data_IF_621471798007
#
_entry.id   IF_621471798007
#
_cell.length_a   1.000
_cell.length_b   1.000
_cell.length_c   1.000
_cell.angle_alpha   90.00
_cell.angle_beta   90.00
_cell.angle_gamma   90.00
#
_symmetry.space_group_name_H-M   'P 1'
#
loop_
_entity.id
_entity.type
_entity.pdbx_description
1 polymer ?
#
# COMPACT_ATOMS: atom_id res chain seq x y z
N UNK A 1 -26.90 -2.04 6.50
CA UNK A 1 -26.39 -2.11 7.25
C UNK A 1 -25.43 -0.82 6.41
N UNK A 2 -24.79 0.41 6.69
CA UNK A 2 -23.94 0.96 5.89
C UNK A 2 -22.23 0.06 6.04
N UNK A 3 -22.28 -0.38 5.02
CA UNK A 3 -20.74 -1.21 4.78
C UNK A 3 -19.83 0.36 4.90
N UNK A 4 -18.73 -0.28 6.05
CA UNK A 4 -17.68 0.89 6.09
C UNK A 4 -16.60 0.68 4.79
N UNK A 5 -16.51 2.00 4.29
CA UNK A 5 -16.14 2.66 3.18
C UNK A 5 -14.49 2.56 3.48
N UNK A 6 -13.71 2.28 4.95
CA UNK A 6 -12.34 2.02 4.81
C UNK A 6 -11.62 0.61 5.17
N UNK A 7 -11.38 0.28 4.17
CA UNK A 7 -10.29 -1.08 4.49
C UNK A 7 -8.65 -1.15 4.34
N UNK A 8 -8.44 -1.22 5.24
CA UNK A 8 -6.79 -1.69 5.60
C UNK A 8 -6.24 -2.76 5.50
N UNK A 9 -7.31 -3.97 5.09
CA UNK A 9 -6.88 -5.30 4.60
C UNK A 9 -7.38 -5.89 3.45
N UNK A 10 -6.46 -6.29 2.74
CA UNK A 10 -6.71 -6.82 1.10
C UNK A 10 -6.05 -8.18 0.79
N UNK A 11 -6.80 -9.20 0.72
CA UNK A 11 -5.55 -10.23 -0.36
C UNK A 11 -6.30 -10.04 -1.90
N UNK A 12 -5.19 -10.05 -2.51
CA UNK A 12 -5.58 -10.16 -4.13
C UNK A 12 -4.65 -10.72 -4.81
N UNK A 13 -4.92 -11.50 -5.75
CA UNK A 13 -3.98 -12.22 -6.91
C UNK A 13 -3.53 -11.71 -7.96
N UNK A 14 -2.06 -11.68 -8.18
CA UNK A 14 -1.02 -10.81 -8.72
C UNK A 14 -0.87 -12.14 -9.90
N UNK A 15 -0.87 -11.98 -11.16
CA UNK A 15 0.19 -12.50 -12.03
C UNK A 15 0.77 -11.44 -13.25
N UNK A 16 1.71 -12.12 -13.43
CA UNK A 16 2.49 -11.49 -14.35
C UNK A 16 2.23 -12.03 -15.77
N UNK A 17 2.94 -11.22 -16.56
CA UNK A 17 3.05 -11.37 -18.24
C UNK A 17 3.89 -12.53 -18.43
N UNK A 18 3.63 -13.29 -19.30
CA UNK A 18 4.32 -14.65 -19.98
C UNK A 18 5.19 -13.99 -20.86
N UNK A 19 6.42 -14.25 -21.12
CA UNK A 19 7.25 -13.48 -22.73
C UNK A 19 6.77 -14.91 -23.52
N UNK A 20 6.54 -13.77 -24.71
CA UNK A 20 6.41 -14.17 -26.35
C UNK A 20 7.87 -15.16 -26.29
N UNK A 21 7.60 -15.94 -27.01
CA UNK A 21 8.12 -17.04 -28.09
C UNK A 21 9.39 -16.69 -29.26
N UNK A 22 10.26 -16.92 -28.99
CA UNK A 22 11.00 -16.61 -30.42
C UNK A 22 10.26 -17.49 -31.37
N UNK A 23 10.56 -16.96 -32.96
CA UNK A 23 9.93 -17.40 -33.97
C UNK A 23 11.28 -18.18 -34.34
N UNK A 24 10.55 -19.14 -34.87
CA UNK A 24 11.80 -20.41 -36.23
C UNK A 24 11.64 -20.35 -37.30
N UNK A 25 11.10 -19.16 -37.78
CA UNK A 25 10.93 -18.89 -39.48
C UNK A 25 12.12 -18.81 -39.97
N UNK A 26 11.88 -19.32 -41.15
CA UNK A 26 12.78 -18.98 -41.85
C UNK A 26 12.80 -18.76 -43.60
N UNK A 27 13.80 -17.67 -43.88
CA UNK A 27 13.22 -16.64 -44.90
C UNK A 27 13.16 -17.32 -46.41
N UNK A 28 12.08 -17.32 -46.87
CA UNK A 28 11.53 -17.97 -48.13
C UNK A 28 11.47 -16.37 -49.08
N UNK A 29 11.97 -16.63 -50.18
CA UNK A 29 12.10 -15.27 -51.46
C UNK A 29 11.93 -15.90 -52.70
N UNK A 30 11.40 -15.43 -53.64
CA UNK A 30 11.38 -15.86 -55.16
C UNK A 30 12.47 -15.40 -55.49
N UNK A 31 13.39 -16.53 -56.29
CA UNK A 31 14.61 -16.90 -56.50
C UNK A 31 15.70 -17.08 -55.21
N UNK A 32 15.24 -17.51 -53.99
CA UNK A 32 16.34 -17.82 -52.93
C UNK A 32 16.06 -19.29 -52.24
N UNK A 33 16.01 -20.01 -52.60
CA UNK A 33 15.96 -21.22 -52.05
C UNK A 33 16.15 -21.83 -51.14
N UNK A 34 16.98 -21.10 -49.90
CA UNK A 34 17.77 -21.40 -49.09
C UNK A 34 18.08 -19.48 -48.42
N UNK A 35 16.69 -19.28 -47.91
CA UNK A 35 17.01 -17.75 -47.27
C UNK A 35 17.52 -17.50 -46.08
N UNK A 36 17.89 -18.68 -45.47
CA UNK A 36 18.47 -18.81 -43.92
C UNK A 36 17.43 -18.15 -42.99
N UNK A 37 17.72 -18.27 -41.41
CA UNK A 37 16.86 -17.85 -40.04
C UNK A 37 16.72 -16.76 -40.34
N UNK A 38 15.57 -15.99 -40.15
CA UNK A 38 15.05 -14.83 -39.79
C UNK A 38 13.94 -14.51 -39.03
N UNK A 39 13.74 -15.58 -37.94
CA UNK A 39 12.34 -15.54 -37.09
C UNK A 39 12.88 -14.00 -35.93
N UNK A 40 12.41 -13.20 -35.20
CA UNK A 40 12.51 -12.67 -34.91
C UNK A 40 12.33 -13.16 -33.17
N UNK A 41 12.57 -12.14 -32.05
CA UNK A 41 12.80 -12.81 -30.57
C UNK A 41 11.18 -12.43 -30.30
N UNK A 42 10.67 -13.26 -29.29
CA UNK A 42 9.37 -12.76 -28.54
C UNK A 42 9.14 -11.26 -28.05
N UNK A 43 8.15 -10.92 -27.41
CA UNK A 43 8.10 -9.63 -26.67
C UNK A 43 8.30 -9.88 -25.41
N UNK A 44 9.08 -8.78 -24.33
CA UNK A 44 8.47 -9.00 -22.83
C UNK A 44 7.40 -9.21 -22.35
N UNK A 45 7.01 -10.03 -21.15
CA UNK A 45 5.85 -9.84 -20.44
C UNK A 45 5.83 -9.18 -19.78
N UNK A 46 4.65 -8.21 -19.33
CA UNK A 46 4.30 -6.96 -18.28
C UNK A 46 4.78 -7.39 -17.02
N UNK A 47 5.01 -6.33 -16.18
CA UNK A 47 5.30 -6.45 -15.29
C UNK A 47 4.02 -6.28 -14.27
N UNK A 48 3.95 -6.44 -12.76
CA UNK A 48 3.04 -6.58 -11.61
C UNK A 48 3.79 -5.27 -11.00
N UNK A 49 3.18 -3.89 -10.99
CA UNK A 49 3.95 -3.17 -10.28
C UNK A 49 3.14 -2.55 -8.68
N UNK A 50 3.98 -2.36 -7.67
CA UNK A 50 3.00 -1.93 -6.80
C UNK A 50 3.73 -0.05 -6.76
N UNK A 51 2.84 1.43 -6.67
CA UNK A 51 3.52 2.39 -6.52
C UNK A 51 2.28 2.92 -5.28
N UNK A 52 3.09 3.93 -4.49
CA UNK A 52 2.79 5.06 -3.36
C UNK A 52 2.23 6.01 -3.82
N UNK A 53 1.02 6.58 -3.56
CA UNK A 53 0.54 7.20 -3.65
C UNK A 53 -0.64 7.64 -2.80
N UNK A 54 -0.28 8.94 -2.12
CA UNK A 54 -0.78 10.00 -0.88
C UNK A 54 -2.15 10.12 -0.97
N UNK A 55 -2.44 10.47 -2.46
CA UNK A 55 -4.20 10.26 -2.75
C UNK A 55 -4.62 9.60 -2.17
N UNK A 56 -4.83 8.01 -1.83
CA UNK A 56 -5.03 7.21 -1.53
C UNK A 56 -4.95 6.95 0.01
N UNK A 57 -6.27 6.86 0.64
CA UNK A 57 -5.92 6.30 2.12
C UNK A 57 -6.45 5.38 2.47
N UNK A 58 -7.21 4.85 1.53
CA UNK A 58 -7.40 3.11 1.87
C UNK A 58 -7.73 2.24 0.75
N UNK A 59 -7.38 0.91 1.12
CA UNK A 59 -7.00 -0.27 0.27
C UNK A 59 -8.47 -0.30 -0.60
N UNK A 60 -9.25 0.49 -0.08
CA UNK A 60 -10.88 -0.02 -0.75
C UNK A 60 -11.12 -0.46 -2.33
N UNK A 61 -10.69 0.08 -2.97
CA UNK A 61 -10.77 0.13 -4.86
C UNK A 61 -9.90 -1.21 -4.74
N UNK A 62 -9.13 -1.77 -4.30
CA UNK A 62 -7.98 -3.08 -4.15
C UNK A 62 -9.58 -4.12 -3.98
N UNK A 63 -10.34 -3.72 -2.78
CA UNK A 63 -11.56 -4.76 -2.52
C UNK A 63 -12.36 -5.35 -3.74
N UNK A 64 -12.47 -4.52 -4.64
CA UNK A 64 -12.97 -4.76 -6.02
C UNK A 64 -12.43 -5.49 -7.33
N UNK A 65 -10.84 -4.95 -7.32
CA UNK A 65 -10.14 -5.53 -8.23
C UNK A 65 -8.90 -6.22 -7.24
N UNK A 66 -9.32 -7.72 -6.86
CA UNK A 66 -8.91 -8.88 -6.16
C UNK A 66 -7.78 -9.30 -7.12
N UNK A 67 -7.91 -9.27 -8.86
CA UNK A 67 -7.03 -10.08 -9.73
C UNK A 67 -6.64 -9.04 -10.88
N UNK A 68 -5.29 -9.12 -10.46
CA UNK A 68 -3.93 -8.14 -11.17
C UNK A 68 -3.36 -8.54 -12.24
N UNK A 69 -3.76 -8.85 -13.18
CA UNK A 69 -2.91 -9.48 -14.65
C UNK A 69 -2.43 -8.20 -15.40
N UNK A 70 -0.70 -8.83 -15.75
CA UNK A 70 -0.50 -8.07 -16.44
C UNK A 70 -0.17 -8.77 -18.07
N UNK A 71 0.04 -7.96 -19.13
CA UNK A 71 -0.21 -8.58 -20.53
C UNK A 71 0.69 -9.33 -20.87
N UNK A 72 0.53 -10.25 -21.54
CA UNK A 72 1.52 -11.62 -21.53
C UNK A 72 2.45 -10.57 -23.92
N UNK A 73 3.38 -10.66 -23.57
CA UNK A 73 4.44 -10.49 -24.56
C UNK A 73 4.10 -11.11 -25.85
N UNK A 74 4.00 -10.58 -26.98
CA UNK A 74 3.47 -11.05 -28.23
C UNK A 74 4.90 -12.03 -29.03
N UNK A 75 4.36 -13.32 -29.68
CA UNK A 75 5.22 -14.30 -30.10
C UNK A 75 6.71 -13.21 -30.93
N UNK A 76 7.58 -13.44 -31.69
CA UNK A 76 8.40 -13.26 -32.15
C UNK A 76 7.79 -14.14 -33.99
N UNK A 77 8.36 -13.02 -35.09
CA UNK A 77 7.64 -12.92 -35.84
C UNK A 77 8.43 -13.23 -37.27
N UNK A 78 8.43 -13.34 -38.72
CA UNK A 78 8.84 -13.13 -39.66
C UNK A 78 9.98 -11.87 -40.18
N UNK A 79 11.00 -11.94 -40.26
CA UNK A 79 11.45 -10.80 -40.61
C UNK A 79 12.16 -10.19 -39.67
N UNK A 80 12.63 -10.86 -38.95
CA UNK A 80 13.11 -10.45 -37.72
C UNK A 80 12.52 -9.39 -36.70
N UNK A 81 11.39 -9.65 -37.35
CA UNK A 81 10.20 -8.83 -36.28
C UNK A 81 10.27 -9.36 -34.69
N UNK A 82 10.73 -7.88 -34.03
CA UNK A 82 9.92 -8.85 -32.61
C UNK A 82 8.58 -8.82 -31.77
N UNK A 83 8.42 -9.67 -31.16
CA UNK A 83 6.96 -9.85 -30.43
C UNK A 83 6.96 -8.07 -30.06
N UNK A 84 5.71 -7.71 -29.65
CA UNK A 84 4.99 -6.48 -28.73
C UNK A 84 5.79 -6.61 -27.32
N UNK A 85 5.97 -6.03 -26.86
CA UNK A 85 6.06 -6.28 -25.13
C UNK A 85 4.57 -6.36 -24.99
N UNK A 86 4.55 -6.80 -23.54
CA UNK A 86 3.52 -6.90 -22.50
C UNK A 86 3.43 -5.44 -22.00
N UNK A 87 2.20 -5.11 -21.34
CA UNK A 87 2.16 -4.16 -20.80
C UNK A 87 2.22 -4.28 -19.06
N UNK A 88 2.98 -3.33 -18.34
CA UNK A 88 3.24 -3.64 -17.33
C UNK A 88 1.51 -2.94 -16.36
N UNK A 89 1.26 -3.70 -15.43
CA UNK A 89 0.11 -3.74 -14.46
C UNK A 89 0.29 -2.79 -12.97
N UNK A 90 0.49 -1.85 -12.99
CA UNK A 90 0.73 -0.71 -11.64
C UNK A 90 -0.65 -0.76 -11.42
N UNK A 91 -0.38 -1.28 -9.80
CA UNK A 91 -1.12 -1.31 -8.57
C UNK A 91 -0.85 0.20 -7.64
N UNK A 92 -2.15 1.30 -7.61
CA UNK A 92 -1.84 2.27 -6.59
C UNK A 92 -2.10 1.64 -5.03
N UNK A 93 -1.32 1.99 -4.11
CA UNK A 93 -1.64 1.97 -2.87
C UNK A 93 -1.12 3.18 -1.71
N UNK A 94 -1.80 2.89 -0.73
CA UNK A 94 -1.61 4.34 0.35
C UNK A 94 0.24 4.34 1.08
N UNK A 95 0.49 5.27 1.16
CA UNK A 95 1.94 5.21 1.77
C UNK A 95 1.29 4.53 3.07
N UNK A 96 2.42 3.66 3.96
CA UNK A 96 2.51 2.92 4.93
C UNK A 96 2.16 1.74 4.36
N UNK A 97 1.69 0.27 3.04
CA UNK A 97 0.99 0.18 2.99
C UNK A 97 2.24 -1.26 3.20
N UNK A 98 2.20 -2.57 3.87
CA UNK A 98 3.14 -3.44 3.64
C UNK A 98 2.39 -4.85 3.39
N UNK A 99 3.30 -5.48 2.17
CA UNK A 99 3.01 -6.57 1.60
C UNK A 99 3.69 -7.62 1.86
N UNK A 100 2.71 -8.40 2.24
CA UNK A 100 2.95 -10.11 2.76
C UNK A 100 2.49 -11.16 1.78
N UNK A 101 3.39 -12.37 1.44
CA UNK A 101 2.85 -13.31 1.32
C UNK A 101 1.79 -13.90 1.66
N UNK A 102 0.23 -14.40 0.60
CA UNK A 102 -0.59 -15.20 1.77
C UNK A 102 -0.62 -16.23 1.86
N UNK A 103 0.39 -17.07 1.37
CA UNK A 103 0.45 -18.68 1.61
C UNK A 103 1.52 -18.49 2.85
N UNK A 104 2.94 -18.05 2.98
CA UNK A 104 3.77 -18.13 3.45
C UNK A 104 4.03 -17.37 4.40
N UNK A 105 2.88 -16.27 4.59
CA UNK A 105 2.98 -15.12 5.53
C UNK A 105 4.21 -14.30 5.37
N UNK A 106 5.28 -14.08 5.01
CA UNK A 106 6.83 -13.49 4.93
C UNK A 106 6.32 -12.59 4.20
N UNK A 107 7.13 -11.24 4.73
CA UNK A 107 6.91 -10.24 4.33
C UNK A 107 8.10 -9.91 3.44
N UNK A 108 7.49 -9.01 2.39
CA UNK A 108 8.01 -9.11 0.88
C UNK A 108 8.14 -7.68 0.94
N UNK A 109 7.57 -6.76 1.01
CA UNK A 109 8.32 -5.09 0.86
C UNK A 109 7.04 -4.00 1.43
N UNK A 110 7.76 -2.92 1.84
CA UNK A 110 7.14 -1.74 2.25
C UNK A 110 7.08 -0.54 1.05
N UNK A 111 5.59 -0.05 1.23
CA UNK A 111 5.48 1.06 0.46
C UNK A 111 5.61 2.74 1.17
N UNK A 112 6.61 3.19 1.44
CA UNK A 112 6.24 4.78 2.49
C UNK A 112 5.85 5.88 1.82
N UNK A 113 6.85 5.95 0.40
CA UNK A 113 7.10 7.07 -0.13
C UNK A 113 6.02 7.11 -1.24
N UNK A 114 5.79 8.91 -1.25
CA UNK A 114 4.67 8.89 -2.81
C UNK A 114 5.49 8.63 -3.88
N UNK A 115 5.05 7.84 -5.27
CA UNK A 115 5.70 7.14 -6.44
C UNK A 115 6.58 6.74 -6.60
N UNK A 116 7.10 6.26 -4.89
CA UNK A 116 7.71 4.46 -4.73
C UNK A 116 7.20 3.79 -5.53
N UNK A 117 7.80 3.15 -6.78
CA UNK A 117 7.82 2.05 -7.03
C UNK A 117 8.67 0.68 -6.75
N UNK A 118 8.08 -0.39 -6.65
CA UNK A 118 8.23 -1.89 -6.35
C UNK A 118 7.91 -2.74 -7.25
N UNK A 119 8.71 -3.68 -7.87
CA UNK A 119 8.17 -4.82 -8.68
C UNK A 119 7.88 -5.90 -8.26
N UNK A 120 6.60 -5.85 -8.09
CA UNK A 120 6.16 -6.77 -7.34
C UNK A 120 6.34 -8.54 -8.00
N UNK A 121 6.09 -8.79 -9.40
CA UNK A 121 6.47 -10.11 -10.12
C UNK A 121 6.97 -9.02 -11.03
N UNK A 122 7.96 -9.69 -11.46
CA UNK A 122 8.78 -10.05 -12.90
C UNK A 122 8.12 -10.75 -14.09
N UNK A 123 7.86 -9.91 -15.37
CA UNK A 123 7.49 -10.15 -16.52
C UNK A 123 8.22 -11.79 -16.97
N UNK A 124 8.31 -12.27 -17.42
CA UNK A 124 8.82 -13.18 -18.08
C UNK A 124 9.81 -13.07 -19.67
N UNK A 125 10.54 -12.95 -19.63
CA UNK A 125 11.53 -12.52 -21.21
C UNK A 125 11.22 -13.23 -22.08
N UNK A 126 10.90 -12.33 -22.98
CA UNK A 126 10.57 -12.85 -24.58
C UNK A 126 12.33 -13.84 -25.14
N UNK A 127 11.33 -15.17 -25.23
CA UNK A 127 12.60 -16.21 -26.30
C UNK A 127 13.12 -15.68 -27.66
N UNK A 128 14.33 -16.05 -27.47
CA UNK A 128 15.00 -15.63 -28.91
C UNK A 128 14.81 -16.19 -29.79
N UNK A 129 14.63 -15.53 -31.11
CA UNK A 129 14.43 -15.79 -32.36
C UNK A 129 15.45 -16.95 -33.47
N UNK A 130 15.23 -17.48 -34.34
CA UNK A 130 16.29 -18.87 -34.65
C UNK A 130 17.25 -18.25 -35.43
N UNK A 131 17.28 -16.98 -35.53
CA UNK A 131 18.67 -15.68 -36.28
C UNK A 131 19.42 -15.90 -35.44
N UNK A 132 19.74 -15.81 -33.83
CA UNK A 132 20.24 -15.68 -32.87
C UNK A 132 21.16 -17.09 -32.51
N UNK A 133 20.79 -18.57 -32.93
CA UNK A 133 21.31 -19.18 -32.74
C UNK A 133 22.21 -20.27 -34.04
N UNK A 134 22.42 -19.28 -35.03
CA UNK A 134 23.07 -19.36 -36.28
C UNK A 134 24.35 -19.27 -36.12
N UNK A 135 25.19 -20.27 -36.26
CA UNK A 135 26.83 -20.52 -36.27
C UNK A 135 27.41 -21.22 -37.21
N UNK A 136 28.51 -21.09 -37.47
CA UNK A 136 29.62 -21.51 -38.54
C UNK A 136 29.11 -22.95 -38.66
N UNK A 137 29.09 -23.67 -37.59
CA UNK A 137 28.85 -25.11 -38.35
C UNK A 137 27.50 -25.46 -38.38
N UNK A 138 25.99 -24.46 -37.89
CA UNK A 138 24.95 -24.17 -37.67
C UNK A 138 24.03 -23.55 -38.40
N UNK A 139 23.91 -23.44 -39.50
CA UNK A 139 23.81 -22.02 -40.47
C UNK A 139 22.03 -21.76 -40.55
N UNK A 140 21.56 -23.61 -40.46
CA UNK A 140 20.29 -23.23 -40.65
C UNK A 140 19.18 -23.42 -39.38
N UNK A 141 19.22 -23.30 -38.09
CA UNK A 141 18.67 -23.26 -37.25
C UNK A 141 16.93 -23.79 -36.98
N UNK A 142 16.35 -24.75 -36.64
CA UNK A 142 14.88 -24.66 -37.04
C UNK A 142 14.14 -24.74 -35.49
N UNK A 143 15.21 -24.25 -34.67
CA UNK A 143 14.63 -24.48 -33.20
C UNK A 143 14.21 -22.98 -32.53
N UNK A 144 13.71 -21.93 -32.10
CA UNK A 144 14.07 -20.90 -30.95
C UNK A 144 13.73 -21.09 -29.72
N UNK A 145 14.03 -20.16 -28.92
CA UNK A 145 13.59 -20.22 -27.26
C UNK A 145 12.02 -19.54 -27.14
N UNK A 146 11.62 -20.87 -26.08
CA UNK A 146 10.12 -20.41 -25.43
C UNK A 146 10.48 -19.14 -24.73
N UNK A 147 9.44 -18.81 -24.81
CA UNK A 147 9.45 -17.63 -23.63
C UNK A 147 9.35 -17.91 -21.97
N UNK A 148 9.95 -17.09 -21.56
CA UNK A 148 9.86 -17.19 -19.68
C UNK A 148 8.59 -17.47 -19.44
N UNK A 149 8.02 -18.31 -18.44
CA UNK A 149 6.68 -18.39 -17.70
C UNK A 149 6.26 -17.13 -17.29
N UNK A 150 5.55 -17.23 -17.05
CA UNK A 150 4.58 -15.89 -16.13
C UNK A 150 4.84 -16.58 -14.52
N UNK A 151 4.70 -15.28 -13.07
CA UNK A 151 4.73 -15.71 -12.15
C UNK A 151 3.43 -15.09 -11.48
N UNK A 152 2.88 -15.83 -10.55
CA UNK A 152 1.96 -15.78 -10.15
C UNK A 152 2.24 -15.86 -8.47
N UNK A 153 1.20 -14.91 -7.59
CA UNK A 153 1.50 -14.59 -6.36
C UNK A 153 0.59 -13.72 -5.79
N UNK A 154 0.24 -14.65 -4.54
CA UNK A 154 -1.27 -14.27 -3.49
C UNK A 154 -0.79 -13.17 -2.68
N UNK A 155 -1.40 -12.35 -2.70
CA UNK A 155 0.10 -11.32 -1.50
C UNK A 155 -1.57 -10.39 -0.77
N UNK A 156 -1.30 -10.35 0.41
CA UNK A 156 -1.76 -9.45 1.64
C UNK A 156 -1.20 -7.85 1.46
N UNK A 157 -2.39 -7.22 1.49
CA UNK A 157 -2.07 -6.01 1.33
C UNK A 157 -2.40 -5.32 2.71
N UNK A 158 -1.65 -4.82 3.88
CA UNK A 158 -1.95 -4.37 5.13
C UNK A 158 -1.76 -2.88 5.42
N UNK A 159 -2.72 -1.61 5.53
CA UNK A 159 -1.72 -0.50 5.70
C UNK A 159 -1.24 -0.76 7.38
N UNK A 160 -0.34 0.06 7.74
CA UNK A 160 -0.09 0.61 8.34
C UNK A 160 0.16 1.80 8.90
N UNK A 161 -0.10 2.49 8.58
CA UNK A 161 -0.58 3.92 8.44
C UNK A 161 -1.78 4.48 8.75
N UNK A 162 -2.51 4.60 9.86
CA UNK A 162 -3.94 4.81 10.53
C UNK A 162 -4.24 6.35 10.25
N UNK A 163 -3.32 7.19 10.60
CA UNK A 163 -3.51 8.67 10.49
C UNK A 163 -2.12 9.20 11.21
N UNK A 164 -1.62 10.18 10.43
CA UNK A 164 -0.16 11.13 10.60
C UNK A 164 -0.56 11.72 11.87
N UNK A 165 -1.98 12.22 12.20
CA UNK A 165 -1.85 12.85 13.80
C UNK A 165 -2.58 11.97 14.83
N UNK A 166 -2.33 11.29 15.88
CA UNK A 166 -3.38 10.69 16.86
C UNK A 166 -3.66 11.61 17.44
N UNK A 167 -5.33 11.90 18.12
CA UNK A 167 -5.49 12.79 19.02
C UNK A 167 -5.59 11.95 20.59
N UNK A 168 -4.86 12.79 21.78
CA UNK A 168 -4.76 12.30 23.20
C UNK A 168 -5.10 13.20 24.27
N UNK A 169 -6.19 12.73 24.99
CA UNK A 169 -6.75 13.08 25.82
C UNK A 169 -7.87 12.34 26.80
N UNK A 170 -7.84 13.65 27.67
CA UNK A 170 -8.95 12.69 28.50
C UNK A 170 -11.17 13.06 28.32
N UNK A 171 -11.42 12.25 28.22
CA UNK A 171 -13.37 12.20 27.85
C UNK A 171 -13.86 13.47 28.04
N UNK A 172 -14.05 14.05 27.35
CA UNK A 172 -14.82 15.44 26.94
C UNK A 172 -13.73 16.83 26.72
N UNK A 173 -12.04 16.51 26.64
CA UNK A 173 -11.27 17.28 26.12
C UNK A 173 -11.61 17.82 24.66
N UNK A 174 -12.36 17.37 23.67
CA UNK A 174 -12.45 18.09 22.55
C UNK A 174 -12.21 16.98 21.50
N UNK A 175 -11.92 16.31 21.67
CA UNK A 175 -11.08 15.39 20.63
C UNK A 175 -11.96 15.34 18.95
N UNK A 176 -13.37 14.84 18.73
CA UNK A 176 -14.24 14.61 18.28
C UNK A 176 -14.79 15.97 18.12
N UNK A 177 -15.30 16.69 19.09
CA UNK A 177 -15.45 17.97 18.36
C UNK A 177 -14.48 18.83 17.67
N UNK A 178 -12.95 18.76 18.20
CA UNK A 178 -11.72 19.00 17.04
C UNK A 178 -12.06 18.56 15.45
N UNK A 179 -12.13 17.24 15.66
CA UNK A 179 -12.00 16.79 14.63
C UNK A 179 -13.40 16.78 13.76
N UNK A 180 -14.56 17.35 13.83
CA UNK A 180 -15.38 17.81 13.33
C UNK A 180 -15.26 19.05 12.59
N UNK A 181 -14.64 19.70 13.31
CA UNK A 181 -14.26 21.01 13.16
C UNK A 181 -13.14 21.01 12.04
N UNK A 182 -12.20 20.39 12.06
CA UNK A 182 -11.00 20.53 11.23
C UNK A 182 -11.54 19.99 9.29
N UNK A 183 -12.27 18.98 9.73
CA UNK A 183 -12.26 18.08 9.12
C UNK A 183 -12.82 18.04 7.70
N UNK A 184 -12.27 18.13 6.29
CA UNK A 184 -12.66 18.57 5.16
C UNK A 184 -14.31 17.80 4.73
N UNK A 185 -14.62 16.65 5.31
CA UNK A 185 -16.04 15.94 5.12
C UNK A 185 -16.15 15.44 6.48
N UNK A 186 -17.22 14.95 6.96
CA UNK A 186 -17.47 14.53 8.05
C UNK A 186 -16.34 13.36 8.18
N UNK A 187 -15.97 13.41 9.97
CA UNK A 187 -15.57 12.28 10.10
C UNK A 187 -16.32 10.78 9.98
N UNK A 188 -15.52 9.84 9.32
CA UNK A 188 -15.80 9.13 9.00
C UNK A 188 -15.64 7.42 10.46
N UNK A 189 -16.51 7.04 10.99
CA UNK A 189 -16.14 6.02 11.93
C UNK A 189 -15.75 4.95 11.20
N UNK A 190 -14.52 4.23 11.67
CA UNK A 190 -13.99 3.16 10.92
C UNK A 190 -14.30 1.49 11.45
N UNK A 191 -15.10 0.90 10.54
CA UNK A 191 -15.38 -0.14 11.97
C UNK A 191 -14.19 -1.13 11.40
N UNK A 192 -13.17 -1.24 12.54
CA UNK A 192 -12.35 -2.26 12.21
C UNK A 192 -12.23 -3.46 12.94
N UNK A 193 -12.90 -4.85 12.28
CA UNK A 193 -13.06 -6.05 12.88
C UNK A 193 -12.84 -6.86 14.02
N UNK A 194 -11.30 -6.15 14.31
CA UNK A 194 -10.64 -6.32 16.10
C UNK A 194 -10.61 -5.03 17.06
N UNK A 195 -11.36 -4.16 16.53
CA UNK A 195 -11.71 -2.91 17.74
C UNK A 195 -12.40 -3.30 17.87
N UNK A 196 -12.86 -3.32 19.39
CA UNK A 196 -13.95 -3.08 20.40
C UNK A 196 -14.46 -1.76 20.26
N UNK A 197 -13.47 -0.29 20.01
CA UNK A 197 -14.00 0.92 19.82
C UNK A 197 -13.37 1.42 18.36
N UNK A 198 -14.45 1.65 17.92
CA UNK A 198 -14.11 2.08 16.39
C UNK A 198 -13.42 3.76 16.07
N UNK A 199 -12.18 3.82 15.46
CA UNK A 199 -12.18 5.27 15.45
C UNK A 199 -12.61 6.13 14.53
N UNK A 200 -11.85 7.45 14.88
CA UNK A 200 -13.12 8.51 14.33
C UNK A 200 -11.70 9.30 13.34
N UNK A 201 -11.95 8.65 11.91
CA UNK A 201 -10.81 9.57 11.10
C UNK A 201 -11.30 10.62 10.49
N UNK A 202 -10.52 11.84 10.35
CA UNK A 202 -11.05 12.96 9.42
C UNK A 202 -9.68 13.03 8.68
N UNK A 203 -10.16 13.69 7.58
CA UNK A 203 -8.98 14.54 6.56
C UNK A 203 -9.40 15.59 7.02
N UNK A 204 -7.74 16.33 6.66
CA UNK A 204 -7.36 17.71 7.13
C UNK A 204 -7.24 18.30 6.35
N UNK A 205 -7.87 19.38 5.31
CA UNK A 205 -7.39 19.66 4.39
C UNK A 205 -6.90 21.18 4.99
N UNK A 206 -5.33 21.71 4.50
CA UNK A 206 -3.97 22.38 4.51
C UNK A 206 -4.08 23.04 3.31
N UNK A 207 -3.37 24.29 3.11
CA UNK A 207 -2.92 24.80 1.96
C UNK A 207 -3.01 24.22 0.84
N UNK A 208 -2.97 24.92 -0.33
CA UNK A 208 -2.98 24.08 -1.87
C UNK A 208 -3.06 22.57 -2.22
N UNK A 209 -3.80 22.30 -1.85
CA UNK A 209 -4.22 21.09 -1.82
C UNK A 209 -3.56 20.13 -1.20
N UNK A 210 -2.54 20.57 -0.02
CA UNK A 210 -2.63 19.51 0.82
C UNK A 210 -3.63 19.18 1.75
N UNK A 211 -2.88 17.68 2.47
CA UNK A 211 -4.32 17.29 3.41
C UNK A 211 -3.44 16.17 4.10
N UNK A 212 -3.79 15.91 5.45
CA UNK A 212 -3.12 14.91 6.21
C UNK A 212 -4.46 14.41 6.91
N UNK A 213 -3.79 13.05 7.34
CA UNK A 213 -5.34 12.41 8.31
C UNK A 213 -5.07 12.56 9.75
N UNK A 214 -6.07 12.73 9.99
CA UNK A 214 -6.20 12.76 12.03
C UNK A 214 -6.75 11.96 12.49
N UNK A 215 -6.63 11.35 13.43
CA UNK A 215 -7.29 10.28 14.09
C UNK A 215 -7.84 10.15 15.29
N UNK A 216 -8.76 10.51 16.38
CA UNK A 216 -9.91 10.51 17.36
C UNK A 216 -9.85 8.85 17.48
N UNK A 217 -8.70 8.34 18.69
CA UNK A 217 -9.20 7.30 19.32
C UNK A 217 -9.20 7.17 20.38
N UNK A 218 -10.57 6.85 20.61
CA UNK A 218 -11.67 6.57 21.71
C UNK A 218 -10.65 5.17 23.21
N UNK A 219 -10.43 5.73 24.35
CA UNK A 219 -10.60 4.87 25.28
C UNK A 219 -8.68 4.69 25.45
N UNK A 220 -7.92 5.35 24.89
CA UNK A 220 -6.47 5.64 25.90
C UNK A 220 -6.34 5.70 27.43
N UNK A 221 -7.73 6.19 27.73
CA UNK A 221 -7.40 6.47 29.14
C UNK A 221 -8.82 6.15 30.02
N UNK A 222 -9.66 4.94 29.60
CA UNK A 222 -11.03 5.25 30.03
C UNK A 222 -10.12 2.92 29.89
N UNK A 223 -9.91 3.15 31.60
CA UNK A 223 -9.23 1.48 31.82
C UNK A 223 -8.44 0.71 31.16
N UNK A 224 -7.33 1.50 30.87
CA UNK A 224 -6.20 0.98 30.41
C UNK A 224 -5.51 0.39 31.94
N UNK A 225 -5.31 0.84 33.22
CA UNK A 225 -5.12 0.65 34.16
C UNK A 225 -5.76 -0.72 34.84
N UNK A 226 -7.16 -1.24 34.31
CA UNK A 226 -7.84 -2.05 35.15
C UNK A 226 -7.54 -3.58 33.86
N UNK A 227 -6.90 -3.87 33.36
CA UNK A 227 -6.40 -5.15 32.43
C UNK A 227 -7.96 -5.86 31.89
N UNK A 228 -8.84 -4.49 31.66
CA UNK A 228 -9.71 -5.26 30.43
C UNK A 228 -9.50 -4.70 29.20
N UNK A 229 -8.71 -5.20 28.78
CA UNK A 229 -7.90 -5.95 27.38
C UNK A 229 -9.08 -5.06 26.57
N UNK A 230 -8.46 -3.97 26.40
CA UNK A 230 -8.09 -3.23 24.90
C UNK A 230 -7.10 -3.98 24.37
N UNK A 231 -7.46 -4.71 22.82
CA UNK A 231 -6.74 -5.47 22.81
C UNK A 231 -5.39 -5.04 22.25
N UNK A 232 -4.23 -5.84 22.30
CA UNK A 232 -3.10 -5.44 21.89
C UNK A 232 -2.82 -4.93 20.41
N UNK A 233 -3.94 -5.30 19.49
CA UNK A 233 -4.18 -4.88 17.99
C UNK A 233 -4.10 -3.41 18.31
N UNK A 234 -5.50 -2.68 18.78
CA UNK A 234 -5.37 -1.34 18.91
C UNK A 234 -4.51 -0.53 19.34
N UNK A 235 -3.44 -0.92 20.33
CA UNK A 235 -2.52 -0.49 20.08
C UNK A 235 -1.15 -0.10 19.22
N UNK A 236 -1.09 -1.03 18.26
CA UNK A 236 -0.73 -0.96 17.27
C UNK A 236 -0.93 -0.02 16.11
N UNK A 237 -1.90 0.58 16.31
CA UNK A 237 -2.74 1.43 15.31
C UNK A 237 -2.34 2.88 15.72
N UNK A 238 -1.69 3.18 17.26
CA UNK A 238 -1.23 4.53 17.96
C UNK A 238 0.12 4.85 17.38
N UNK A 239 0.86 3.20 17.87
CA UNK A 239 2.08 3.20 17.24
C UNK A 239 2.51 3.86 15.59
N UNK A 240 1.27 3.87 15.12
CA UNK A 240 1.62 4.33 13.15
C UNK A 240 1.22 5.60 13.26
N UNK A 241 0.76 6.52 14.48
CA UNK A 241 0.60 7.68 14.27
C UNK A 241 2.24 8.75 13.92
N UNK A 242 2.89 9.18 13.05
CA UNK A 242 3.93 10.25 13.24
C UNK A 242 3.57 11.40 14.18
N UNK A 243 2.72 11.83 14.52
CA UNK A 243 2.47 12.81 15.18
C UNK A 243 1.74 12.65 16.90
N UNK A 244 1.67 12.82 18.05
CA UNK A 244 0.61 12.83 18.58
C UNK A 244 0.41 14.45 19.09
N UNK A 245 -1.04 14.42 19.24
CA UNK A 245 -1.66 15.74 19.84
C UNK A 245 -2.27 15.46 20.77
N UNK A 246 -1.72 16.08 22.40
CA UNK A 246 -2.28 16.04 23.34
C UNK A 246 -3.05 17.05 23.83
N UNK A 247 -4.61 16.89 24.01
CA UNK A 247 -5.13 17.80 23.96
C UNK A 247 -5.84 17.95 25.84
N UNK A 248 -5.91 18.97 26.32
CA UNK A 248 -6.04 19.26 27.61
C UNK A 248 -7.21 20.67 27.67
N UNK A 249 -8.03 20.31 28.40
CA UNK A 249 -9.37 21.47 28.21
C UNK A 249 -8.72 22.57 29.29
N UNK A 250 -8.88 23.62 28.83
CA UNK A 250 -8.27 25.25 29.69
C UNK A 250 -9.26 25.66 30.77
N UNK A 251 -10.14 24.86 31.08
CA UNK A 251 -11.38 24.77 32.52
C UNK A 251 -10.64 23.71 33.60
N UNK A 252 -9.71 23.25 33.71
CA UNK A 252 -8.44 22.80 34.49
C UNK A 252 -8.08 23.15 35.48
N UNK A 253 -7.98 22.75 37.08
CA UNK A 253 -7.14 23.37 37.60
C UNK A 253 -5.52 23.55 37.41
N UNK A 254 -5.07 21.82 36.51
CA UNK A 254 -3.95 22.17 36.29
C UNK A 254 -3.25 21.55 35.01
N UNK A 255 -3.15 22.28 33.95
CA UNK A 255 -2.70 21.77 33.18
C UNK A 255 -1.40 20.95 33.21
N UNK A 256 -0.62 21.42 33.41
CA UNK A 256 0.91 20.71 33.18
C UNK A 256 0.89 18.71 34.32
N UNK A 257 0.05 18.88 35.04
CA UNK A 257 -0.40 18.35 35.80
C UNK A 257 -0.87 16.79 34.76
N UNK A 258 -2.30 17.16 34.39
CA UNK A 258 -2.93 16.58 33.79
C UNK A 258 -2.06 16.10 32.24
N UNK A 259 -1.55 16.98 31.56
CA UNK A 259 -0.62 16.50 30.46
C UNK A 259 0.70 15.42 30.85
N UNK A 260 0.84 15.91 31.99
CA UNK A 260 2.37 14.11 32.75
C UNK A 260 1.05 13.05 32.80
N UNK A 261 0.08 13.30 33.72
CA UNK A 261 -0.71 11.75 33.70
C UNK A 261 -1.62 11.15 32.15
N UNK A 262 -1.15 11.96 31.35
CA UNK A 262 -1.47 10.92 29.86
C UNK A 262 0.00 11.01 29.23
N UNK A 263 0.88 11.34 29.49
CA UNK A 263 2.29 10.81 29.25
C UNK A 263 2.60 9.37 29.81
N UNK A 264 2.16 9.62 31.63
CA UNK A 264 2.40 8.23 32.07
C UNK A 264 2.25 7.19 31.85
N UNK A 265 0.34 7.39 31.78
CA UNK A 265 -0.35 6.29 30.71
C UNK A 265 -0.19 6.12 29.61
N UNK A 266 0.12 6.56 28.55
CA UNK A 266 1.28 6.44 26.98
C UNK A 266 2.35 5.44 27.77
N UNK A 267 3.31 5.81 28.19
CA UNK A 267 4.73 5.14 29.09
C UNK A 267 4.27 3.92 29.45
N UNK A 268 2.85 4.32 30.11
CA UNK A 268 2.81 2.93 30.97
C UNK A 268 2.36 1.47 29.54
N UNK A 269 1.86 2.03 28.90
CA UNK A 269 1.48 1.65 27.32
C UNK A 269 2.03 0.73 26.66
N UNK A 270 3.17 1.81 25.84
CA UNK A 270 4.45 1.85 24.75
C UNK A 270 4.92 2.81 25.41
N UNK A 271 5.93 2.48 26.39
CA UNK A 271 7.33 3.22 26.33
C UNK A 271 7.88 3.58 24.85
N UNK A 272 7.99 3.48 23.67
CA UNK A 272 8.40 3.53 22.63
C UNK A 272 8.05 5.27 21.96
N UNK A 273 6.07 5.05 22.29
CA UNK A 273 5.41 6.51 22.24
C UNK A 273 5.85 7.61 22.90
N UNK A 274 6.58 7.50 23.64
CA UNK A 274 7.24 8.99 24.82
C UNK A 274 8.75 9.38 23.60
N UNK A 275 8.85 8.71 22.89
CA UNK A 275 9.77 9.00 21.72
C UNK A 275 9.49 9.44 20.26
N UNK A 276 7.69 9.95 19.88
CA UNK A 276 7.48 10.91 19.06
C UNK A 276 6.93 12.24 18.95
N UNK A 277 7.55 12.65 18.10
CA UNK A 277 6.77 14.04 18.43
C UNK A 277 5.57 14.22 18.86
N UNK A 278 5.42 15.75 19.68
CA UNK A 278 4.24 15.75 20.66
C UNK A 278 3.63 17.17 20.19
N UNK A 279 2.61 17.47 20.36
CA UNK A 279 2.16 18.79 20.13
C UNK A 279 1.04 18.92 21.10
N UNK A 280 1.10 20.12 22.32
CA UNK A 280 -0.21 20.37 23.22
C UNK A 280 -1.07 21.23 22.64
N UNK A 281 -2.48 20.97 22.60
CA UNK A 281 -3.87 21.60 22.39
C UNK A 281 -4.62 21.74 23.88
N UNK A 282 -4.29 23.11 24.33
CA UNK A 282 -5.42 23.86 25.37
C UNK A 282 -6.75 23.97 24.68
N UNK A 283 -7.42 23.20 24.90
CA UNK A 283 -9.14 23.13 24.11
C UNK A 283 -9.72 24.03 25.31
N UNK A 284 -10.90 24.62 24.59
CA UNK A 284 -12.09 25.66 25.20
C UNK A 284 -11.14 26.99 25.83
N UNK A 285 -10.46 27.57 25.20
CA UNK A 285 -9.92 28.73 25.26
C UNK A 285 -11.01 29.93 25.06
N UNK A 286 -12.24 29.44 24.38
CA UNK A 286 -12.92 30.45 24.28
C UNK A 286 -13.77 31.02 25.85
N UNK A 287 -12.90 30.19 26.84
CA UNK A 287 -13.43 30.01 28.25
C UNK A 287 -12.65 30.76 29.12
N UNK A 288 -11.46 31.17 28.15
CA UNK A 288 -10.32 32.27 29.62
C UNK A 288 -9.69 33.15 28.58
N UNK A 289 -9.97 34.32 29.79
CA UNK A 289 -9.41 35.69 29.83
C UNK A 289 -8.49 35.77 29.45
N UNK A 290 -7.44 36.98 28.59
CA UNK A 290 -6.44 37.17 27.78
C UNK A 290 -5.28 36.74 29.43
N UNK A 291 -5.61 37.58 30.13
CA UNK A 291 -5.28 37.51 31.85
C UNK A 291 -4.91 36.28 32.15
N UNK A 292 -5.86 34.82 31.91
CA UNK A 292 -5.67 33.60 32.58
C UNK A 292 -4.73 33.41 31.23
N UNK A 293 -4.43 33.54 30.09
CA UNK A 293 -4.08 32.59 28.94
C UNK A 293 -2.52 33.01 29.81
N UNK A 294 -2.34 34.63 30.17
CA UNK A 294 -0.67 34.89 30.77
C UNK A 294 -0.16 34.49 31.21
N UNK A 295 -1.25 34.05 33.14
CA UNK A 295 -0.65 33.47 33.57
C UNK A 295 -0.21 32.03 33.49
N UNK A 296 -1.41 31.23 32.49
CA UNK A 296 -0.88 29.92 32.26
C UNK A 296 0.07 29.66 31.57
N UNK A 297 0.58 29.99 30.07
CA UNK A 297 1.53 30.78 29.18
C UNK A 297 2.79 29.89 30.12
N UNK A 298 3.72 30.24 31.45
CA UNK A 298 5.04 30.19 32.06
C UNK A 298 4.59 28.17 32.88
N UNK A 299 3.70 28.26 33.40
CA UNK A 299 3.35 26.72 33.58
C UNK A 299 3.05 25.84 32.67
N UNK A 300 3.42 26.06 31.79
CA UNK A 300 3.04 24.66 30.47
C UNK A 300 4.33 24.63 30.49
N UNK A 301 4.73 23.00 29.65
CA UNK A 301 6.19 22.63 29.76
C UNK A 301 6.90 23.28 28.43
N UNK A 302 7.99 23.79 28.61
CA UNK A 302 8.83 24.52 27.55
C UNK A 302 9.34 23.90 26.49
N UNK A 303 9.36 22.47 26.21
CA UNK A 303 9.99 21.46 25.39
C UNK A 303 9.04 20.80 24.32
N UNK A 304 7.39 21.27 24.74
CA UNK A 304 6.63 20.92 23.22
C UNK A 304 5.80 22.40 22.80
N UNK A 305 5.82 22.11 21.59
CA UNK A 305 4.95 22.68 21.22
C UNK A 305 3.54 23.36 21.51
N UNK A 306 3.14 24.17 22.26
CA UNK A 306 1.91 24.15 22.25
C UNK A 306 0.95 25.21 21.92
N UNK A 307 -0.68 25.42 21.79
CA UNK A 307 -1.36 26.40 21.74
C UNK A 307 -2.74 26.37 21.90
N UNK A 308 -3.36 27.73 22.24
CA UNK A 308 -4.76 27.71 22.73
C UNK A 308 -5.28 27.40 21.68
N UNK A 309 -6.43 26.93 21.84
CA UNK A 309 -7.70 26.84 20.73
C UNK A 309 -9.14 26.46 21.47
N UNK A 310 -9.92 26.89 20.12
CA UNK A 310 -10.97 26.62 20.58
C UNK A 310 -12.48 26.36 19.69
N UNK A 311 -12.65 25.07 19.40
CA UNK A 311 -13.11 24.37 18.14
C UNK A 311 -14.67 24.50 18.23
N UNK A 312 -15.35 25.64 18.60
CA UNK A 312 -16.61 25.98 18.41
C UNK A 312 -16.08 27.47 18.02
N UNK A 313 -15.78 28.34 18.29
CA UNK A 313 -15.23 29.57 18.20
C UNK A 313 -14.52 29.42 16.37
N UNK A 314 -13.66 28.38 16.59
CA UNK A 314 -12.53 28.83 15.29
C UNK A 314 -11.14 29.29 15.65
N UNK A 315 -10.62 29.57 16.83
CA UNK A 315 -10.11 30.47 17.38
C UNK A 315 -8.62 29.22 17.18
N UNK A 316 -7.36 29.68 16.56
CA UNK A 316 -6.18 28.94 16.70
C UNK A 316 -6.49 27.78 15.96
N UNK A 317 -6.99 27.50 15.64
CA UNK A 317 -7.48 26.34 14.28
C UNK A 317 -6.53 26.50 13.27
N UNK A 318 -6.43 27.27 12.45
CA UNK A 318 -5.75 27.42 11.41
C UNK A 318 -3.76 27.79 12.14
N UNK A 319 -3.58 28.28 13.01
CA UNK A 319 -2.33 28.45 13.32
C UNK A 319 -2.11 26.62 14.07
N UNK A 320 -3.02 25.79 14.66
CA UNK A 320 -3.09 24.70 14.61
C UNK A 320 -2.49 23.68 13.46
N UNK A 321 -3.18 24.03 12.65
CA UNK A 321 -2.83 23.72 11.19
C UNK A 321 -1.46 23.51 10.74
N UNK A 322 -0.88 24.64 10.68
CA UNK A 322 -0.01 25.28 10.87
C UNK A 322 1.66 24.63 11.47
N UNK A 323 1.05 24.50 12.63
CA UNK A 323 2.34 23.83 13.61
C UNK A 323 2.07 22.49 13.80
N UNK A 324 0.88 21.79 13.29
CA UNK A 324 0.90 20.33 13.23
C UNK A 324 1.64 19.72 11.67
N UNK A 325 1.19 20.64 10.30
CA UNK A 325 2.07 20.91 9.16
C UNK A 325 3.71 20.89 9.38
N UNK A 326 4.17 21.96 10.16
CA UNK A 326 5.43 22.19 10.34
C UNK A 326 6.02 20.82 11.21
N UNK A 327 5.54 20.41 12.01
CA UNK A 327 6.46 18.73 12.66
C UNK A 327 5.54 18.06 12.31
N UNK A 328 4.55 17.35 11.33
CA UNK A 328 4.86 16.24 10.23
C UNK A 328 5.97 16.56 9.69
N UNK A 329 6.81 17.60 8.78
CA UNK A 329 7.43 17.62 7.31
C UNK A 329 8.70 17.91 8.41
N UNK A 330 9.13 17.95 9.57
CA UNK A 330 10.24 17.84 10.16
C UNK A 330 11.06 16.33 9.72
N UNK A 331 12.63 16.63 8.91
CA UNK A 331 13.29 15.43 9.18
C UNK A 331 13.23 14.29 10.07
N UNK A 332 13.10 14.50 11.47
CA UNK A 332 13.25 13.57 12.49
C UNK A 332 11.94 12.89 12.24
N UNK A 333 10.58 13.38 11.21
CA UNK A 333 9.35 12.40 11.33
C UNK A 333 9.00 11.67 10.09
N UNK A 334 10.42 12.70 9.23
CA UNK A 334 10.13 11.57 7.39
C UNK A 334 10.88 10.24 8.21
N UNK A 335 9.93 9.11 8.64
CA UNK A 335 9.81 8.02 8.47
C UNK A 335 11.93 7.69 7.95
N UNK A 336 12.67 7.73 8.66
CA UNK A 336 14.31 6.95 8.34
C UNK A 336 13.35 5.24 8.01
N UNK A 337 13.44 5.11 7.00
CA UNK A 337 13.13 3.79 6.57
C UNK A 337 12.81 3.03 7.66
N UNK A 338 11.61 2.13 8.39
CA UNK A 338 11.56 1.50 9.54
C UNK A 338 12.62 0.66 9.80
N UNK A 339 13.53 0.99 10.41
CA UNK A 339 14.97 -0.46 10.42
C UNK A 339 14.48 -1.34 10.55
N UNK A 340 14.76 -1.99 9.43
CA UNK A 340 14.53 -3.17 8.80
C UNK A 340 14.47 -4.84 10.11
N UNK A 341 15.43 -4.22 10.76
CA UNK A 341 15.95 -4.70 12.19
C UNK A 341 14.82 -5.11 13.64
N UNK A 342 14.39 -4.12 13.30
CA UNK A 342 12.82 -4.34 14.48
C UNK A 342 11.71 -5.01 14.53
N UNK A 343 11.76 -5.23 12.81
CA UNK A 343 10.35 -5.99 12.32
C UNK A 343 10.67 -6.92 12.18
N UNK A 344 11.30 -7.86 12.75
CA UNK A 344 11.48 -9.46 12.93
C UNK A 344 10.07 -9.90 13.47
N UNK A 345 8.76 -9.53 12.96
CA UNK A 345 7.72 -10.13 13.42
C UNK A 345 8.40 -11.89 13.79
N UNK A 346 8.42 -12.04 15.06
CA UNK A 346 8.83 -13.78 14.55
C UNK A 346 7.90 -14.32 14.78
N UNK A 347 8.19 -15.46 14.12
CA UNK A 347 7.36 -16.53 13.46
C UNK A 347 5.92 -16.97 14.41
N UNK A 348 5.88 -16.72 15.45
CA UNK A 348 4.97 -16.95 16.18
C UNK A 348 3.84 -15.79 16.02
N UNK A 349 4.09 -14.56 15.68
CA UNK A 349 3.05 -13.54 15.44
C UNK A 349 2.47 -13.81 14.01
N UNK A 350 3.10 -13.99 12.94
CA UNK A 350 2.53 -14.46 11.29
C UNK A 350 1.37 -16.08 11.98
N UNK A 351 1.91 -16.85 12.60
CA UNK A 351 1.00 -18.24 13.05
C UNK A 351 -0.37 -17.56 13.80
N UNK A 352 -0.23 -16.69 14.42
CA UNK A 352 -1.27 -16.01 15.31
C UNK A 352 -2.10 -15.41 14.46
N UNK A 353 -1.97 -14.62 13.63
CA UNK A 353 -2.14 -13.87 11.88
C UNK A 353 -2.84 -14.54 11.30
N UNK A 354 -2.50 -15.97 11.17
CA UNK A 354 -3.30 -17.31 10.33
C UNK A 354 -4.07 -18.05 10.98
N UNK A 355 -4.34 -17.94 12.05
CA UNK A 355 -5.05 -18.46 12.90
C UNK A 355 -6.64 -17.55 13.18
N UNK A 356 -5.85 -16.04 12.87
CA UNK A 356 -7.16 -14.96 13.68
C UNK A 356 -7.54 -15.02 12.48
N UNK A 357 -6.97 -15.24 10.94
CA UNK A 357 -7.58 -14.98 9.73
C UNK A 357 -8.95 -16.34 9.80
N UNK A 358 -8.52 -17.83 10.21
CA UNK A 358 -9.08 -18.80 10.22
C UNK A 358 -10.65 -18.52 11.03
N UNK A 359 -10.18 -17.99 12.34
CA UNK A 359 -11.01 -17.50 12.92
C UNK A 359 -12.36 -16.79 12.45
N UNK A 360 -11.93 -15.77 11.36
CA UNK A 360 -12.70 -14.54 10.84
C UNK A 360 -13.80 -14.96 9.71
N UNK A 361 -13.70 -16.49 9.67
CA UNK A 361 -14.90 -17.16 8.55
C UNK A 361 -14.93 -16.97 7.16
N UNK A 362 -13.95 -16.25 6.66
CA UNK A 362 -13.91 -15.80 5.18
C UNK A 362 -13.37 -16.97 4.33
N UNK A 363 -13.65 -18.28 4.67
CA UNK A 363 -13.29 -19.20 4.16
C UNK A 363 -14.73 -19.47 3.10
N UNK A 364 -14.67 -18.38 2.31
CA UNK A 364 -15.59 -18.50 1.13
C UNK A 364 -14.43 -19.21 -0.54
N UNK A 365 -14.59 -20.38 -0.29
CA UNK A 365 -14.15 -21.60 -1.31
C UNK A 365 -13.46 -20.74 -2.46
N UNK A 366 -12.47 -20.14 -2.41
CA UNK A 366 -12.12 -19.75 -3.89
C UNK A 366 -12.12 -20.72 -4.95
N UNK A 367 -13.08 -21.32 -5.68
CA UNK A 367 -13.13 -22.07 -6.51
C UNK A 367 -12.73 -21.27 -7.73
N UNK A 368 -11.14 -21.58 -7.87
CA UNK A 368 -10.36 -20.77 -9.48
C UNK A 368 -11.11 -21.45 -10.56
N UNK A 369 -12.03 -20.69 -11.17
CA UNK A 369 -12.12 -20.97 -12.42
C UNK A 369 -10.88 -20.39 -13.36
N UNK A 370 -10.28 -21.58 -13.68
CA UNK A 370 -9.20 -21.33 -14.52
C UNK A 370 -10.12 -21.16 -15.70
N UNK A 371 -10.05 -20.30 -16.39
CA UNK A 371 -10.48 -19.96 -18.12
C UNK A 371 -9.17 -20.13 -18.33
N UNK A 372 -8.55 -21.69 -18.40
CA UNK A 372 -7.80 -21.83 -19.71
C UNK A 372 -7.83 -21.16 -20.99
N UNK A 373 -7.13 -19.80 -20.92
CA UNK A 373 -6.78 -18.92 -21.91
C UNK A 373 -6.57 -20.47 -23.20
N UNK A 374 -7.69 -20.29 -24.06
CA UNK A 374 -7.85 -21.43 -25.24
C UNK A 374 -6.21 -20.58 -26.18
N UNK A 375 -4.98 -21.83 -25.45
CA UNK A 375 -4.05 -21.55 -26.13
C UNK A 375 -4.88 -21.47 -27.93
N UNK A 376 -4.15 -20.54 -28.94
CA UNK A 376 -4.77 -20.86 -30.06
C UNK A 376 -3.45 -21.51 -30.52
N UNK A 377 -4.00 -22.98 -30.72
CA UNK A 377 -3.45 -23.96 -31.05
C UNK A 377 -3.31 -23.56 -33.21
N UNK A 378 -2.85 -22.52 -33.30
CA UNK A 378 -2.72 -22.32 -34.84
C UNK A 378 -1.78 -23.28 -35.29
N UNK A 379 -2.41 -24.34 -34.98
CA UNK A 379 -1.80 -25.61 -35.53
C UNK A 379 -1.19 -24.96 -37.48
N UNK A 380 -0.51 -24.99 -37.34
CA UNK A 380 0.30 -24.32 -39.12
C UNK A 380 0.25 -26.05 -39.44
N UNK A 381 -1.13 -26.33 -40.36
CA UNK A 381 -0.97 -27.21 -41.12
C UNK A 381 0.26 -27.13 -42.21
N UNK A 382 1.25 -27.42 -42.36
CA UNK A 382 2.34 -27.68 -43.04
C UNK A 382 0.81 -28.03 -44.52
N UNK A 383 0.29 -27.33 -45.12
CA UNK A 383 0.47 -27.76 -46.67
C UNK A 383 1.39 -28.49 -47.34
N UNK A 384 1.92 -29.33 -47.22
CA UNK A 384 2.79 -29.95 -48.33
C UNK A 384 1.99 -29.97 -49.69
N UNK A 385 2.53 -28.77 -50.15
CA UNK A 385 1.84 -28.45 -51.47
C UNK A 385 2.95 -29.63 -52.41
N UNK A 386 2.75 -30.53 -52.71
CA UNK A 386 2.97 -31.20 -54.10
C UNK A 386 3.29 -30.50 -55.17
N UNK A 387 4.58 -30.39 -55.48
CA UNK A 387 5.01 -30.00 -56.94
C UNK A 387 5.69 -30.77 -57.54
N UNK A 388 4.57 -32.03 -58.07
CA UNK A 388 4.98 -33.17 -58.94
C UNK A 388 5.12 -32.37 -60.05
N UNK A 389 6.27 -32.19 -60.48
CA UNK A 389 6.17 -33.02 -62.34
C UNK A 389 4.84 -32.86 -63.01
N UNK A 390 4.98 -31.77 -64.18
CA UNK A 390 4.93 -31.71 -65.03
C UNK A 390 5.58 -31.05 -65.88
N UNK A 391 6.99 -31.35 -66.52
CA UNK A 391 7.18 -31.71 -67.70
C UNK A 391 7.78 -33.01 -67.98
N UNK A 392 7.25 -33.27 -69.36
CA UNK A 392 7.37 -33.77 -70.14
C UNK A 392 5.92 -33.66 -70.67
N UNK A 393 6.30 -33.04 -71.91
CA UNK A 393 5.19 -33.32 -73.49
C UNK A 393 5.11 -31.94 -74.38
N UNK A 394 5.79 -31.16 -74.69
CA UNK A 394 5.50 -30.96 -76.34
C UNK A 394 7.00 -29.94 -76.42
#
# INVERSE_FOLDING_TARGET
>A
MAESNFVDYVKIYCRSGKGGRGSAHMRREKYVPNGGPDGGDGGRGGHVILRGNRNYWTLLHLKYDRHVFATHGGNGSKNKSFGKDGEDKVIEVPCGTVVYNAETGEYICDITEHGQEIILLKGGRGGLGNWHFRTATRQAPRFAQPGEPMQELMVILELKLLADVGLVGFPNAGKSTLLSTVSAARPKIANYPFTTLEPNLGIVSYREGKSFVMADIPGIIEGASEGKGLGLRFLRHIERNSLLLFMVPGDTDDIRKEYEILLNELATFNPEMLDKQRVLAITKSDMLDEELIAMLEPTLPDNVPHIFISSVTGLGIQQLKDILWTELNKDSNKLEGVRTETIVHRAKDVAKLQEELKDMGEDEDFEYEYEEDADDDFDYEYEDENWDEEEEKK
#
